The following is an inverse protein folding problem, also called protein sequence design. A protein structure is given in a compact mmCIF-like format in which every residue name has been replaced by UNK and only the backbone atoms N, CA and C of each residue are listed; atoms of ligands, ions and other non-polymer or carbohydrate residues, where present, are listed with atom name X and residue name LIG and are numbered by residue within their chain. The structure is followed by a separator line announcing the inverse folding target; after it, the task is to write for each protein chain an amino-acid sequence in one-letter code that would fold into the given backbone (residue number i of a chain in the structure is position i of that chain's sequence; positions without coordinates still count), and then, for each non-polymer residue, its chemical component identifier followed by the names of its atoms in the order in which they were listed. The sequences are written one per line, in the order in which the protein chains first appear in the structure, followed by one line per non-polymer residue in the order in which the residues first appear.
data_IF_780829321999
#
_entry.id   IF_780829321999
#
_cell.length_a   1.000
_cell.length_b   1.000
_cell.length_c   1.000
_cell.angle_alpha   90.00
_cell.angle_beta   90.00
_cell.angle_gamma   90.00
#
_symmetry.space_group_name_H-M   'P 1'
#
loop_
_entity.id
_entity.type
_entity.pdbx_description
1 polymer ?
#
# COMPACT_ATOMS: atom_id res chain seq x y z
N UNK A 1 -18.94 -4.62 -15.01
CA UNK A 1 -19.69 -3.75 -13.83
C UNK A 1 -17.97 -2.70 -12.93
N UNK A 2 -18.77 -1.20 -12.51
CA UNK A 2 -17.84 -0.18 -12.21
C UNK A 2 -18.65 0.12 -10.69
N UNK A 3 -17.88 0.57 -10.19
CA UNK A 3 -17.83 1.26 -8.83
C UNK A 3 -17.75 3.08 -8.67
N UNK A 4 -18.15 3.49 -8.38
CA UNK A 4 -18.12 5.30 -8.42
C UNK A 4 -17.66 5.87 -7.14
N UNK A 5 -16.87 6.63 -6.52
CA UNK A 5 -16.34 6.86 -5.20
C UNK A 5 -15.92 8.69 -5.14
N UNK A 6 -16.42 8.90 -3.85
CA UNK A 6 -16.08 10.42 -3.68
C UNK A 6 -15.36 10.24 -2.82
N UNK A 7 -13.94 10.41 -2.44
CA UNK A 7 -13.18 10.16 -1.73
C UNK A 7 -12.71 11.54 -0.64
N UNK A 8 -12.51 11.47 0.66
CA UNK A 8 -12.01 12.91 1.07
C UNK A 8 -10.71 12.30 2.15
N UNK A 9 -9.86 13.24 1.91
CA UNK A 9 -8.81 12.69 3.00
C UNK A 9 -8.10 14.11 2.87
N UNK A 10 -8.27 14.08 4.51
CA UNK A 10 -7.59 15.28 5.26
C UNK A 10 -6.20 14.91 6.24
N UNK A 11 -5.49 15.92 6.39
CA UNK A 11 -4.54 15.69 7.22
C UNK A 11 -4.52 16.74 7.48
N UNK A 12 -3.95 16.78 9.13
CA UNK A 12 -3.87 18.18 9.84
C UNK A 12 -2.60 17.89 10.57
N UNK A 13 -1.63 19.10 10.40
CA UNK A 13 -0.64 18.68 11.48
C UNK A 13 -0.64 20.13 12.45
N UNK A 14 -0.36 20.22 13.74
CA UNK A 14 -0.08 20.85 14.64
C UNK A 14 1.43 21.05 15.07
N UNK A 15 1.83 21.93 14.85
CA UNK A 15 3.09 22.38 15.38
C UNK A 15 3.38 22.94 16.45
N UNK A 16 4.02 22.35 17.73
CA UNK A 16 4.33 23.24 18.90
C UNK A 16 5.15 24.17 18.98
N UNK A 17 5.74 24.41 17.70
CA UNK A 17 6.63 25.92 17.64
C UNK A 17 6.93 25.86 15.87
N UNK A 18 6.85 27.03 15.46
CA UNK A 18 6.56 27.08 14.11
C UNK A 18 7.61 26.64 13.34
N UNK A 19 7.38 26.10 12.28
CA UNK A 19 8.25 25.27 11.71
C UNK A 19 8.80 26.27 10.36
N UNK A 20 10.00 26.57 10.32
CA UNK A 20 10.55 27.86 9.52
C UNK A 20 10.74 27.34 7.87
N UNK A 21 11.14 26.17 7.70
CA UNK A 21 10.89 25.02 6.38
C UNK A 21 10.12 23.93 6.35
N UNK A 22 9.59 23.57 5.52
CA UNK A 22 9.24 22.52 5.58
C UNK A 22 9.18 21.96 3.52
N UNK A 23 10.07 20.51 3.58
CA UNK A 23 9.63 19.78 2.13
C UNK A 23 9.11 18.75 1.96
N UNK A 24 7.85 18.43 1.54
CA UNK A 24 6.66 17.58 1.50
C UNK A 24 6.60 16.86 0.77
N UNK A 25 6.52 15.41 0.50
CA UNK A 25 5.95 14.26 -0.30
C UNK A 25 4.89 13.72 -0.16
N UNK A 26 3.85 14.17 -1.31
CA UNK A 26 2.50 13.57 -0.79
C UNK A 26 2.23 12.84 -2.32
N UNK A 27 1.86 11.51 -1.69
CA UNK A 27 0.85 10.29 -2.73
C UNK A 27 -0.36 10.24 -2.84
N UNK A 28 -1.28 11.39 -2.81
CA UNK A 28 -2.72 11.66 -2.99
C UNK A 28 -3.23 11.90 -3.81
N UNK A 29 -2.70 11.16 -5.23
CA UNK A 29 -3.20 11.24 -6.18
C UNK A 29 -3.25 10.24 -6.76
N UNK A 30 -5.12 9.31 -6.99
CA UNK A 30 -5.15 7.78 -7.52
C UNK A 30 -4.24 7.81 -9.13
N UNK A 31 -3.89 6.54 -8.77
CA UNK A 31 -2.66 5.87 -9.65
C UNK A 31 -3.68 5.51 -10.55
N UNK A 32 -3.69 5.71 -12.05
CA UNK A 32 -4.62 5.74 -13.26
C UNK A 32 -3.90 3.95 -13.53
N UNK A 33 -4.48 3.30 -14.32
CA UNK A 33 -4.88 1.23 -14.09
C UNK A 33 -5.71 0.98 -14.83
N UNK A 34 -5.35 -0.40 -15.48
CA UNK A 34 -6.67 -0.78 -16.18
C UNK A 34 -7.96 -0.80 -15.11
N UNK A 35 -7.95 -0.93 -14.10
CA UNK A 35 -9.14 -0.85 -13.25
C UNK A 35 -9.59 -0.34 -12.59
N UNK A 36 -9.02 1.56 -13.12
CA UNK A 36 -9.37 2.31 -12.26
C UNK A 36 -9.16 3.77 -13.18
N UNK A 37 -10.10 4.44 -12.45
CA UNK A 37 -9.54 5.95 -13.61
C UNK A 37 -10.42 7.29 -12.36
N UNK A 38 -9.10 8.08 -12.17
CA UNK A 38 -9.58 9.23 -11.67
C UNK A 38 -10.39 10.30 -12.50
N UNK A 39 -11.63 10.73 -12.24
CA UNK A 39 -12.41 11.53 -13.24
C UNK A 39 -11.99 13.24 -12.41
N UNK A 40 -11.87 13.40 -11.20
CA UNK A 40 -11.79 14.48 -10.69
C UNK A 40 -10.90 14.54 -9.58
N UNK A 41 -10.19 15.45 -9.48
CA UNK A 41 -8.98 15.48 -8.76
C UNK A 41 -8.58 16.89 -7.87
N UNK A 42 -8.38 17.17 -6.82
CA UNK A 42 -8.51 18.62 -6.20
C UNK A 42 -7.25 18.54 -4.75
N UNK A 43 -6.48 19.01 -4.71
CA UNK A 43 -5.35 18.87 -3.69
C UNK A 43 -5.54 20.55 -3.06
N UNK A 44 -6.47 20.68 -2.03
CA UNK A 44 -6.09 21.92 -1.68
C UNK A 44 -4.93 21.96 0.40
N UNK A 45 -4.58 23.17 -0.14
CA UNK A 45 -3.09 22.82 1.34
C UNK A 45 -2.99 24.65 1.67
N UNK A 46 -2.94 23.91 2.79
CA UNK A 46 -2.71 25.44 3.93
C UNK A 46 -1.63 25.49 4.69
N UNK A 47 -0.55 26.22 4.99
CA UNK A 47 -0.54 27.45 4.55
C UNK A 47 0.01 27.22 2.52
N UNK A 48 -0.87 28.31 2.08
CA UNK A 48 0.13 28.04 0.62
C UNK A 48 1.30 27.47 0.34
N UNK A 49 1.88 26.50 -0.26
CA UNK A 49 3.17 25.89 -0.36
C UNK A 49 4.03 27.02 -1.49
N UNK A 50 5.04 27.43 -1.35
CA UNK A 50 5.85 27.83 -2.40
C UNK A 50 6.40 28.03 -3.06
N UNK A 51 6.41 26.50 -3.16
CA UNK A 51 6.67 25.86 -4.24
C UNK A 51 5.94 24.45 -4.47
N UNK A 52 5.01 24.17 -5.80
CA UNK A 52 4.17 23.23 -6.15
C UNK A 52 4.94 22.09 -7.34
N UNK A 53 5.28 21.28 -7.40
CA UNK A 53 5.14 20.47 -8.75
C UNK A 53 4.44 18.83 -8.68
N UNK A 54 4.02 18.77 -8.77
CA UNK A 54 3.19 17.50 -9.91
C UNK A 54 3.93 16.78 -10.74
N UNK A 55 4.40 15.55 -10.43
CA UNK A 55 5.69 14.28 -11.05
C UNK A 55 5.04 12.70 -10.71
N UNK A 56 5.83 12.02 -11.28
CA UNK A 56 6.02 10.99 -10.80
C UNK A 56 7.34 10.47 -10.53
N UNK A 57 6.86 9.71 -9.73
CA UNK A 57 7.89 8.89 -8.91
C UNK A 57 8.13 7.67 -9.37
N UNK A 58 9.98 7.12 -9.21
CA UNK A 58 10.62 6.05 -9.82
C UNK A 58 9.48 4.72 -9.79
N UNK A 59 8.95 4.71 -9.40
CA UNK A 59 7.43 3.89 -9.72
C UNK A 59 6.24 3.65 -10.40
N UNK A 60 6.55 4.99 -11.06
CA UNK A 60 5.45 6.11 -11.56
C UNK A 60 3.89 5.98 -11.17
N UNK A 61 4.26 6.22 -9.72
CA UNK A 61 3.17 6.32 -8.83
C UNK A 61 2.82 8.26 -8.91
N UNK A 62 1.98 9.52 -8.92
CA UNK A 62 1.50 10.28 -9.16
C UNK A 62 2.22 10.87 -7.55
N UNK A 63 2.84 12.24 -7.82
CA UNK A 63 3.39 12.55 -6.71
C UNK A 63 3.23 14.25 -6.86
N UNK A 64 3.13 14.95 -5.72
CA UNK A 64 2.72 15.80 -5.41
C UNK A 64 4.26 16.46 -4.37
N UNK A 65 5.20 17.42 -5.08
CA UNK A 65 6.34 18.13 -4.38
C UNK A 65 5.63 19.37 -3.37
N UNK A 66 6.57 19.55 -2.42
CA UNK A 66 5.61 20.87 -1.99
C UNK A 66 6.98 21.53 -1.03
N UNK A 67 7.39 22.55 -1.55
CA UNK A 67 8.10 23.41 -0.02
C UNK A 67 7.69 24.84 0.59
N UNK A 68 7.83 24.90 1.55
CA UNK A 68 7.00 25.96 2.27
C UNK A 68 8.53 26.84 3.04
N UNK A 69 8.73 27.86 3.01
CA UNK A 69 9.91 28.90 3.43
C UNK A 69 9.01 29.32 4.15
N UNK A 70 8.02 29.67 4.12
CA UNK A 70 7.61 30.79 5.44
C UNK A 70 7.22 30.18 6.84
N UNK A 71 7.23 30.73 7.61
CA UNK A 71 7.04 30.26 9.12
C UNK A 71 5.77 29.85 8.90
N UNK A 72 5.34 29.04 9.95
CA UNK A 72 3.85 28.19 10.21
C UNK A 72 4.30 27.28 11.35
N UNK A 73 2.58 27.53 11.79
CA UNK A 73 2.31 26.41 13.10
C UNK A 73 1.13 25.68 12.99
N UNK A 74 0.55 25.56 12.00
CA UNK A 74 -0.26 24.47 11.13
C UNK A 74 0.09 23.97 9.60
N UNK A 75 0.03 22.96 9.07
CA UNK A 75 -0.23 22.34 7.78
C UNK A 75 -1.29 21.64 7.58
N UNK A 76 -2.33 22.04 6.76
CA UNK A 76 -3.10 20.88 6.22
C UNK A 76 -3.42 21.09 4.65
N UNK A 77 -3.34 19.59 4.93
CA UNK A 77 -3.17 19.05 3.25
C UNK A 77 -5.06 18.33 2.75
N UNK A 78 -5.31 18.39 2.09
CA UNK A 78 -7.03 17.55 1.97
C UNK A 78 -7.11 17.90 0.61
N UNK A 79 -7.40 16.48 0.28
CA UNK A 79 -7.35 15.82 -1.33
C UNK A 79 -8.94 15.29 -1.32
N UNK A 80 -9.55 15.55 -2.08
CA UNK A 80 -10.88 15.40 -2.85
C UNK A 80 -10.65 14.38 -4.34
N UNK A 81 -10.90 13.30 -4.53
CA UNK A 81 -10.97 12.49 -5.44
C UNK A 81 -12.47 11.80 -6.07
N UNK A 82 -12.61 12.24 -7.51
CA UNK A 82 -13.67 11.03 -7.70
C UNK A 82 -12.98 9.92 -8.23
N UNK A 83 -13.58 8.87 -8.04
CA UNK A 83 -12.74 7.76 -8.95
C UNK A 83 -13.92 6.37 -9.31
N UNK A 84 -13.75 6.30 -10.69
CA UNK A 84 -14.71 4.95 -10.97
C UNK A 84 -13.57 3.84 -10.57
N UNK A 85 -14.11 2.84 -10.02
CA UNK A 85 -13.06 1.29 -10.30
C UNK A 85 -14.08 0.37 -10.68
N UNK A 86 -13.35 -0.70 -11.89
CA UNK A 86 -13.73 -1.32 -12.94
C UNK A 86 -13.96 -2.96 -12.19
N UNK A 87 -14.45 -4.10 -12.49
CA UNK A 87 -14.34 -5.11 -12.28
C UNK A 87 -13.08 -5.33 -12.80
N UNK A 88 -12.26 -6.04 -12.04
CA UNK A 88 -11.05 -7.09 -12.06
C UNK A 88 -10.74 -8.21 -12.86
N UNK A 89 -10.53 -8.44 -14.09
CA UNK A 89 -10.54 -10.05 -14.25
C UNK A 89 -10.53 -10.98 -13.16
N UNK A 90 -11.24 -11.99 -13.33
CA UNK A 90 -11.21 -13.77 -12.43
C UNK A 90 -9.74 -13.90 -13.02
N UNK A 91 -9.41 -14.31 -12.21
CA UNK A 91 -8.05 -15.19 -12.34
C UNK A 91 -7.85 -16.99 -11.69
N UNK A 92 -7.75 -17.39 -12.31
CA UNK A 92 -7.22 -19.04 -12.29
C UNK A 92 -6.21 -18.90 -11.76
N UNK A 93 -5.99 -19.42 -10.36
CA UNK A 93 -4.80 -19.37 -9.83
C UNK A 93 -4.23 -20.72 -10.15
N UNK A 94 -4.81 -21.58 -10.47
CA UNK A 94 -3.94 -23.06 -11.07
C UNK A 94 -3.46 -22.83 -12.47
N UNK A 95 -3.59 -21.85 -13.24
CA UNK A 95 -2.65 -21.48 -14.62
C UNK A 95 -1.65 -20.68 -14.06
N UNK A 96 -0.95 -20.41 -12.75
CA UNK A 96 -0.17 -19.98 -12.52
C UNK A 96 1.15 -21.48 -12.08
N UNK A 97 2.16 -20.99 -12.64
CA UNK A 97 3.17 -21.81 -12.59
C UNK A 97 4.31 -22.58 -11.30
N UNK A 98 3.86 -23.78 -10.81
CA UNK A 98 5.14 -23.62 -9.66
C UNK A 98 5.99 -22.68 -9.18
N UNK A 99 5.69 -22.37 -7.88
CA UNK A 99 6.50 -21.02 -7.38
C UNK A 99 7.96 -20.99 -7.51
N UNK A 100 8.82 -21.86 -7.73
CA UNK A 100 10.24 -22.50 -7.86
C UNK A 100 10.67 -22.23 -9.59
N UNK A 101 9.51 -22.35 -10.39
CA UNK A 101 9.97 -21.16 -11.61
C UNK A 101 9.88 -20.19 -11.68
N UNK A 102 8.64 -19.45 -11.06
CA UNK A 102 8.90 -18.18 -11.34
C UNK A 102 10.02 -17.79 -10.61
N UNK A 103 10.44 -17.71 -9.43
CA UNK A 103 11.55 -17.82 -8.48
C UNK A 103 13.09 -17.95 -9.47
N UNK A 104 12.91 -18.93 -10.14
CA UNK A 104 14.04 -19.30 -11.34
C UNK A 104 13.82 -18.33 -12.42
N UNK A 105 12.82 -17.29 -13.09
CA UNK A 105 12.86 -16.71 -13.63
C UNK A 105 13.10 -15.46 -13.57
N UNK A 106 12.81 -15.19 -12.42
CA UNK A 106 13.24 -13.60 -11.41
C UNK A 106 14.86 -13.37 -10.74
N UNK A 107 15.60 -15.14 -11.42
CA UNK A 107 17.22 -15.04 -10.92
C UNK A 107 17.87 -14.39 -12.12
N UNK A 108 19.23 -13.99 -11.85
CA UNK A 108 20.05 -13.39 -12.89
C UNK A 108 20.54 -14.72 -13.59
N UNK A 109 19.80 -14.42 -15.24
CA UNK A 109 20.42 -14.89 -16.19
C UNK A 109 21.01 -14.09 -17.23
N UNK A 110 22.24 -14.90 -18.17
CA UNK A 110 22.74 -14.20 -19.48
C UNK A 110 21.86 -13.49 -20.29
N UNK A 111 20.39 -14.47 -20.28
CA UNK A 111 19.42 -14.38 -21.64
C UNK A 111 18.47 -12.95 -21.16
N UNK A 112 18.54 -12.26 -22.19
CA UNK A 112 17.80 -10.34 -21.91
C UNK A 112 16.11 -10.88 -21.11
N UNK A 113 16.21 -10.53 -19.92
CA UNK A 113 14.59 -10.32 -19.51
C UNK A 113 13.56 -9.34 -20.51
N UNK A 114 12.24 -9.77 -19.82
CA UNK A 114 10.96 -9.17 -20.79
C UNK A 114 11.21 -7.81 -19.75
N UNK A 115 10.58 -6.61 -20.24
CA UNK A 115 10.07 -5.72 -19.96
C UNK A 115 9.89 -6.15 -18.36
N UNK A 116 8.48 -6.70 -18.56
CA UNK A 116 7.38 -7.34 -17.07
C UNK A 116 8.31 -8.08 -15.82
N UNK A 117 9.79 -8.99 -16.17
CA UNK A 117 10.05 -9.63 -15.24
C UNK A 117 11.07 -8.71 -15.10
N UNK A 118 12.00 -7.45 -16.11
CA UNK A 118 12.63 -6.82 -15.44
C UNK A 118 12.00 -5.50 -14.27
N UNK A 119 10.68 -5.24 -14.80
CA UNK A 119 10.17 -4.27 -13.45
C UNK A 119 9.78 -4.86 -11.68
N UNK A 120 9.13 -6.53 -12.29
CA UNK A 120 9.32 -7.13 -10.79
C UNK A 120 10.53 -7.41 -10.55
N UNK A 121 11.34 -7.57 -10.77
CA UNK A 121 12.92 -8.05 -9.73
C UNK A 121 12.89 -6.61 -8.80
N UNK A 122 12.61 -5.34 -9.35
CA UNK A 122 12.55 -4.28 -8.17
C UNK A 122 12.20 -4.62 -7.09
N UNK A 123 10.99 -5.56 -6.94
CA UNK A 123 10.17 -5.99 -5.57
C UNK A 123 10.80 -6.86 -4.96
N UNK A 124 12.00 -7.89 -5.29
CA UNK A 124 12.28 -9.18 -5.27
C UNK A 124 13.16 -8.63 -3.30
N UNK A 125 13.84 -7.89 -3.46
CA UNK A 125 14.83 -7.21 -2.63
C UNK A 125 14.22 -6.85 -0.96
N UNK A 126 15.18 -6.63 0.18
CA UNK A 126 14.89 -5.86 1.39
C UNK A 126 14.71 -4.34 0.69
N UNK A 127 13.68 -3.76 2.03
CA UNK A 127 13.64 -2.45 2.20
C UNK A 127 13.63 -2.13 2.72
N UNK A 128 12.93 -0.46 3.59
CA UNK A 128 13.04 0.11 4.94
C UNK A 128 12.57 -0.83 5.87
N UNK A 129 11.29 -0.66 5.90
CA UNK A 129 10.51 -1.66 6.58
C UNK A 129 10.45 -3.37 6.31
N UNK A 130 10.98 -3.92 5.20
CA UNK A 130 10.72 -4.98 4.99
C UNK A 130 11.86 -5.76 4.83
N UNK A 131 12.58 -6.07 6.12
CA UNK A 131 13.76 -6.91 6.19
C UNK A 131 13.77 -8.80 5.40
N UNK A 132 14.44 -9.30 4.49
CA UNK A 132 14.38 -10.24 4.11
C UNK A 132 15.08 -11.26 5.69
N UNK A 133 14.42 -12.41 6.29
CA UNK A 133 14.79 -12.99 7.17
C UNK A 133 14.56 -14.48 7.14
N UNK A 134 15.14 -15.80 8.16
CA UNK A 134 14.34 -17.13 7.57
C UNK A 134 13.89 -17.16 8.41
N UNK A 135 12.76 -16.81 9.46
CA UNK A 135 11.68 -16.86 10.18
C UNK A 135 10.84 -16.29 9.25
N UNK A 136 10.78 -15.51 8.12
CA UNK A 136 9.49 -15.25 7.57
C UNK A 136 9.79 -16.55 6.45
N UNK A 137 11.13 -17.39 5.82
CA UNK A 137 10.62 -18.45 4.74
C UNK A 137 9.95 -19.56 5.70
N UNK A 138 10.47 -19.92 7.34
CA UNK A 138 9.62 -20.75 8.42
C UNK A 138 8.61 -20.64 8.47
N UNK A 139 7.70 -19.65 9.02
CA UNK A 139 6.38 -18.87 8.94
C UNK A 139 5.50 -19.65 7.35
N UNK A 140 6.17 -19.46 6.27
CA UNK A 140 5.09 -19.50 5.21
C UNK A 140 5.41 -20.84 4.46
N UNK A 141 6.37 -21.64 5.36
CA UNK A 141 6.35 -23.16 4.96
C UNK A 141 5.36 -23.67 4.06
N UNK A 142 4.62 -23.85 4.88
CA UNK A 142 3.37 -25.06 4.81
C UNK A 142 2.64 -24.27 3.20
N UNK A 143 2.80 -23.20 3.28
CA UNK A 143 2.08 -22.45 1.81
C UNK A 143 2.66 -22.94 0.70
N UNK A 144 4.01 -23.12 0.94
CA UNK A 144 4.76 -23.23 -0.61
C UNK A 144 5.55 -25.03 -0.73
N UNK A 145 4.82 -25.26 -0.47
CA UNK A 145 4.90 -27.25 -0.83
C UNK A 145 5.72 -27.07 -2.09
N UNK A 146 6.91 -28.02 -2.72
CA UNK A 146 7.40 -27.97 -3.76
C UNK A 146 6.39 -28.21 -5.16
N UNK A 147 6.52 -27.66 -6.04
CA UNK A 147 5.73 -27.88 -7.31
C UNK A 147 4.52 -26.92 -7.22
N UNK A 148 3.77 -26.45 -5.93
CA UNK A 148 2.64 -25.56 -6.04
C UNK A 148 2.42 -24.86 -7.27
N UNK A 149 1.16 -24.40 -7.49
CA UNK A 149 1.40 -23.09 -8.44
C UNK A 149 1.43 -21.87 -7.14
N UNK A 150 1.76 -20.69 -8.16
CA UNK A 150 2.27 -19.57 -7.16
C UNK A 150 1.29 -19.04 -6.57
N UNK A 151 0.59 -18.68 -6.88
CA UNK A 151 -0.60 -18.23 -6.85
C UNK A 151 -1.68 -18.93 -5.45
N UNK A 152 -1.98 -19.93 -5.34
CA UNK A 152 -2.11 -20.87 -4.47
C UNK A 152 -1.45 -21.03 -3.21
N UNK A 153 0.02 -20.92 -3.35
CA UNK A 153 1.13 -20.82 -2.23
C UNK A 153 1.06 -19.22 -1.83
N UNK A 154 0.46 -18.21 -2.12
CA UNK A 154 0.09 -16.95 -2.10
C UNK A 154 -1.15 -16.97 -1.18
N UNK A 155 -1.98 -17.23 -2.07
CA UNK A 155 -3.24 -17.27 -1.18
C UNK A 155 -3.23 -18.38 0.26
N UNK A 156 -2.90 -19.04 0.32
CA UNK A 156 -2.96 -20.34 1.28
C UNK A 156 -1.72 -19.22 2.48
N UNK A 157 -0.89 -18.33 1.85
CA UNK A 157 -0.34 -17.85 3.07
C UNK A 157 -1.31 -16.22 3.51
N UNK A 158 -2.01 -15.43 2.59
CA UNK A 158 -2.44 -14.41 2.77
C UNK A 158 -4.18 -15.61 3.87
N UNK A 159 -4.58 -16.29 3.78
CA UNK A 159 -4.92 -17.04 4.62
C UNK A 159 -4.53 -17.23 5.65
N UNK A 160 -3.93 -18.08 5.92
CA UNK A 160 -2.41 -17.94 6.98
C UNK A 160 -2.33 -16.83 7.79
N UNK A 161 -2.20 -15.60 7.10
CA UNK A 161 -2.36 -14.54 7.97
C UNK A 161 -3.44 -14.31 8.72
N UNK A 162 -4.36 -13.93 8.17
CA UNK A 162 -5.47 -13.73 8.44
C UNK A 162 -6.56 -14.25 9.50
N UNK A 163 -6.08 -15.59 9.18
CA UNK A 163 -6.66 -16.84 10.30
C UNK A 163 -6.08 -16.56 12.14
N UNK A 164 -3.99 -16.29 11.46
CA UNK A 164 -2.90 -16.44 12.93
C UNK A 164 -2.93 -14.94 13.46
N UNK A 165 -3.44 -14.04 13.06
CA UNK A 165 -3.20 -12.64 13.20
C UNK A 165 -4.13 -11.91 14.10
N UNK A 166 -4.61 -11.11 14.72
CA UNK A 166 -5.76 -10.21 15.47
C UNK A 166 -4.92 -8.92 14.37
N UNK A 167 -6.14 -8.22 14.26
CA UNK A 167 -6.13 -6.94 13.87
C UNK A 167 -6.27 -5.98 15.55
N UNK A 168 -5.15 -5.31 15.58
CA UNK A 168 -5.24 -4.35 16.78
C UNK A 168 -4.64 -2.84 16.45
N UNK A 169 -5.38 -2.06 16.32
CA UNK A 169 -4.92 -0.38 15.72
C UNK A 169 -3.65 0.07 16.90
N UNK A 170 -3.81 -0.56 18.23
CA UNK A 170 -3.00 0.01 19.42
C UNK A 170 -1.81 -1.25 19.24
N UNK A 171 -1.28 -2.19 18.44
CA UNK A 171 -0.28 -3.04 18.69
C UNK A 171 0.79 -2.59 18.48
N UNK A 172 0.99 -1.95 17.48
CA UNK A 172 2.03 -1.36 16.35
C UNK A 172 2.07 0.29 16.17
N UNK A 173 3.57 0.49 15.81
CA UNK A 173 3.61 1.70 15.09
C UNK A 173 4.44 1.33 13.66
N UNK A 174 4.47 2.67 13.07
CA UNK A 174 4.78 2.09 11.62
C UNK A 174 6.04 2.20 11.55
N UNK A 175 7.07 1.99 12.54
CA UNK A 175 8.40 1.40 12.82
C UNK A 175 8.53 0.17 13.71
N UNK A 176 7.22 -0.30 13.88
CA UNK A 176 7.51 -1.57 14.56
C UNK A 176 8.35 -3.08 13.82
N UNK A 177 9.14 -3.54 14.25
CA UNK A 177 10.08 -4.18 13.57
C UNK A 177 8.93 -5.75 13.28
N UNK A 178 9.00 -6.19 11.71
CA UNK A 178 8.23 -7.29 11.09
C UNK A 178 8.35 -8.32 12.39
N UNK A 179 9.69 -8.65 12.70
CA UNK A 179 9.70 -10.29 13.77
C UNK A 179 8.98 -9.78 14.65
N UNK A 180 8.82 -8.76 15.54
CA UNK A 180 7.68 -8.71 16.74
C UNK A 180 6.42 -9.01 16.08
N UNK A 181 6.13 -8.02 15.22
CA UNK A 181 4.98 -8.48 14.55
C UNK A 181 4.60 -9.73 14.67
N UNK A 182 5.37 -10.55 13.96
CA UNK A 182 5.40 -12.34 13.72
C UNK A 182 4.85 -12.71 15.12
N UNK A 183 6.02 -12.71 16.10
CA UNK A 183 5.88 -12.86 17.58
C UNK A 183 4.66 -12.70 18.49
N UNK A 184 4.25 -11.76 17.91
CA UNK A 184 3.02 -11.30 18.72
C UNK A 184 1.81 -11.44 18.09
N UNK A 185 2.09 -11.70 17.08
CA UNK A 185 0.70 -11.89 16.20
C UNK A 185 -0.90 -10.88 16.43
N UNK A 186 -0.13 -9.52 16.12
CA UNK A 186 -1.30 -8.54 16.23
C UNK A 186 -0.25 -7.33 15.52
N UNK A 187 -1.54 -6.58 14.51
CA UNK A 187 -0.86 -5.65 13.94
C UNK A 187 -1.91 -4.99 13.69
N UNK A 188 -1.93 -3.73 12.31
CA UNK A 188 -2.78 -3.40 11.20
C UNK A 188 -2.54 -3.86 9.84
N UNK A 189 -3.32 -3.10 9.11
CA UNK A 189 -3.36 -3.70 7.49
C UNK A 189 -2.12 -3.26 7.13
N UNK A 190 -1.06 -2.52 7.55
CA UNK A 190 0.20 -2.28 7.11
C UNK A 190 1.29 -3.34 7.59
N UNK A 191 1.68 -3.51 8.77
CA UNK A 191 1.97 -4.53 9.46
C UNK A 191 2.06 -5.79 8.27
N UNK A 192 0.89 -6.21 8.58
CA UNK A 192 0.28 -7.72 7.46
C UNK A 192 0.60 -7.44 6.18
N UNK A 193 0.74 -6.52 5.34
CA UNK A 193 0.79 -6.30 4.28
C UNK A 193 2.61 -6.52 4.15
N UNK A 194 3.37 -5.89 4.61
CA UNK A 194 4.48 -5.82 5.24
C UNK A 194 4.77 -7.38 5.44
N UNK A 195 4.05 -7.99 6.68
CA UNK A 195 4.79 -9.65 6.72
C UNK A 195 4.39 -10.37 5.44
N UNK A 196 3.32 -10.20 4.76
CA UNK A 196 2.96 -10.88 3.55
C UNK A 196 4.03 -10.33 2.73
N UNK A 197 4.68 -9.07 2.47
CA UNK A 197 5.86 -9.27 1.66
C UNK A 197 7.05 -9.34 2.19
N UNK A 198 7.83 -9.78 3.38
CA UNK A 198 8.77 -10.30 3.66
C UNK A 198 8.78 -11.76 3.59
N UNK A 199 7.45 -12.63 3.67
CA UNK A 199 7.35 -14.01 3.33
C UNK A 199 7.77 -14.11 1.93
N UNK A 200 7.10 -13.54 0.75
CA UNK A 200 6.81 -13.38 -0.59
C UNK A 200 8.44 -13.40 -1.11
N UNK A 201 8.99 -12.29 -0.74
CA UNK A 201 10.44 -11.81 -1.11
C UNK A 201 11.66 -12.68 -0.44
N UNK A 202 11.09 -13.45 0.94
CA UNK A 202 12.21 -14.12 1.62
C UNK A 202 12.18 -15.84 0.68
N UNK A 203 11.41 -15.89 -0.58
CA UNK A 203 10.98 -16.87 -0.86
C UNK A 203 11.85 -16.57 -2.76
N UNK A 204 12.13 -15.38 -2.94
CA UNK A 204 12.97 -15.13 -3.55
C UNK A 204 11.93 -14.52 -4.78
N UNK A 205 10.90 -14.57 -4.49
CA UNK A 205 9.66 -14.25 -5.51
C UNK A 205 9.46 -12.69 -4.95
N UNK A 206 8.72 -12.27 -6.18
CA UNK A 206 8.48 -10.20 -6.16
C UNK A 206 7.13 -10.20 -5.68
N UNK A 207 7.14 -9.13 -5.19
CA UNK A 207 5.70 -8.68 -4.72
C UNK A 207 6.10 -7.17 -4.44
N UNK A 208 4.93 -6.49 -4.26
CA UNK A 208 5.23 -4.60 -4.11
C UNK A 208 3.45 -4.22 -3.01
N UNK A 209 4.24 -3.51 -2.00
CA UNK A 209 3.72 -2.80 -1.46
C UNK A 209 2.03 -2.23 -1.73
N UNK A 210 0.98 -2.09 -1.91
CA UNK A 210 -0.07 -1.26 -2.37
C UNK A 210 -0.61 -0.38 -1.60
N UNK A 211 -0.88 0.90 -1.10
CA UNK A 211 -0.96 1.67 -0.58
C UNK A 211 -2.58 2.56 -0.94
N UNK A 212 -3.88 2.36 -0.52
CA UNK A 212 -4.66 2.95 -1.61
C UNK A 212 -5.81 3.17 0.03
N UNK A 213 -7.19 3.64 -0.46
CA UNK A 213 -8.69 3.36 0.46
C UNK A 213 -9.23 2.04 0.49
N UNK A 214 -10.03 2.00 1.70
CA UNK A 214 -10.75 0.60 1.04
C UNK A 214 -12.06 0.87 1.54
N UNK A 215 -13.35 1.01 0.86
CA UNK A 215 -14.63 1.02 1.20
C UNK A 215 -15.31 0.28 2.38
N UNK A 216 -15.25 0.79 3.50
CA UNK A 216 -15.47 0.11 4.63
C UNK A 216 -17.18 0.30 5.16
N UNK A 217 -18.00 -0.81 5.34
CA UNK A 217 -19.11 -1.35 5.78
C UNK A 217 -19.81 -0.91 7.00
N UNK A 218 -20.69 0.48 7.27
CA UNK A 218 -20.97 0.49 8.76
C UNK A 218 -21.75 -0.59 9.22
N UNK A 219 -21.51 -1.23 10.70
CA UNK A 219 -22.36 -2.68 10.95
C UNK A 219 -23.71 -2.47 10.68
N UNK A 220 -24.88 -3.36 10.55
CA UNK A 220 -25.71 -3.34 10.53
C UNK A 220 -26.40 -2.19 11.42
N UNK A 221 -27.23 -1.56 10.82
CA UNK A 221 -28.18 -0.35 11.83
C UNK A 221 -27.74 0.82 12.17
N UNK A 222 -26.27 0.59 12.17
CA UNK A 222 -25.66 2.06 12.23
C UNK A 222 -25.32 3.31 10.94
N UNK A 223 -25.46 4.05 11.04
CA UNK A 223 -25.13 5.20 9.84
C UNK A 223 -23.80 5.00 9.63
N UNK A 224 -23.13 5.28 8.48
CA UNK A 224 -22.29 5.60 8.15
C UNK A 224 -21.54 7.13 9.06
N UNK A 225 -19.97 7.01 9.75
CA UNK A 225 -19.70 7.60 9.80
C UNK A 225 -18.66 8.33 9.29
N UNK A 226 -18.70 9.90 8.99
CA UNK A 226 -17.41 10.58 8.44
C UNK A 226 -16.72 10.96 8.51
N UNK A 227 -14.89 10.54 8.11
CA UNK A 227 -14.09 10.26 8.62
C UNK A 227 -13.33 9.05 9.23
N UNK A 228 -14.13 7.90 9.58
CA UNK A 228 -14.10 6.94 10.28
C UNK A 228 -13.02 5.98 9.11
N UNK A 229 -13.40 6.29 7.65
CA UNK A 229 -12.46 5.15 6.99
C UNK A 229 -10.77 5.29 6.95
N UNK A 230 -10.28 4.41 6.94
CA UNK A 230 -8.75 4.55 7.20
C UNK A 230 -8.23 4.46 5.36
N UNK A 231 -6.42 4.91 5.75
CA UNK A 231 -5.92 4.17 4.56
C UNK A 231 -5.74 2.91 4.66
N UNK A 232 -5.82 2.34 3.47
CA UNK A 232 -5.50 0.61 3.72
C UNK A 232 -4.00 0.75 3.12
N UNK A 233 -4.24 -0.78 3.14
CA UNK A 233 -2.90 -1.39 2.41
C UNK A 233 -3.03 -3.03 2.31
N UNK A 234 -1.94 -3.69 0.70
CA UNK A 234 -2.64 -4.69 0.58
C UNK A 234 -1.19 -4.99 -0.35
N UNK A 235 -1.00 -6.28 -0.61
CA UNK A 235 0.02 -6.87 -1.73
C UNK A 235 -0.55 -7.24 -2.71
N UNK A 236 0.72 -6.58 -4.25
CA UNK A 236 0.41 -7.35 -5.45
C UNK A 236 1.66 -8.20 -5.54
N UNK A 237 1.69 -9.82 -6.17
CA UNK A 237 2.56 -10.54 -6.29
C UNK A 237 2.30 -10.95 -7.85
N UNK A 238 3.74 -10.94 -8.06
CA UNK A 238 4.05 -10.86 -9.77
C UNK A 238 4.17 -11.90 -10.06
N UNK A 239 3.19 -12.71 -11.21
CA UNK A 239 3.81 -13.97 -11.73
C UNK A 239 3.82 -13.67 -13.26
N UNK A 240 4.70 -14.80 -13.88
CA UNK A 240 5.13 -14.23 -15.51
C UNK A 240 3.77 -14.62 -16.54
N UNK A 241 2.85 -15.72 -16.14
CA UNK A 241 1.67 -15.46 -16.63
C UNK A 241 0.73 -14.86 -16.61
N UNK A 242 0.71 -14.13 -15.21
CA UNK A 242 -1.10 -14.12 -15.06
C UNK A 242 -0.51 -12.56 -14.74
N UNK A 243 0.66 -12.03 -14.62
CA UNK A 243 1.24 -10.20 -14.69
C UNK A 243 1.16 -10.35 -12.80
N UNK A 244 0.73 -8.95 -12.20
CA UNK A 244 0.38 -8.54 -11.36
C UNK A 244 -0.94 -8.67 -10.31
N UNK A 245 -0.95 -9.97 -8.89
CA UNK A 245 -2.15 -10.34 -8.49
C UNK A 245 -2.07 -9.89 -7.32
N UNK A 246 -3.48 -9.09 -7.07
CA UNK A 246 -3.57 -8.13 -5.83
C UNK A 246 -3.89 -9.24 -4.10
N UNK A 247 -3.82 -9.13 -3.78
CA UNK A 247 -4.26 -10.06 -2.20
C UNK A 247 -4.15 -9.49 -1.25
N UNK A 248 -5.63 -8.78 -0.46
CA UNK A 248 -5.48 -8.43 1.18
C UNK A 248 -5.64 -9.19 2.44
N UNK A 249 -4.88 -9.21 3.01
CA UNK A 249 -4.14 -10.25 3.99
C UNK A 249 -5.40 -9.57 5.21
N UNK A 250 -5.27 -8.58 5.42
CA UNK A 250 -6.04 -8.43 6.78
C UNK A 250 -7.63 -8.90 6.40
N UNK A 251 -8.02 -8.79 5.09
CA UNK A 251 -9.85 -8.68 4.93
C UNK A 251 -9.66 -10.17 4.64
N UNK A 252 -8.64 -11.25 3.96
CA UNK A 252 -8.49 -12.28 3.35
C UNK A 252 -9.55 -12.35 2.17
N UNK A 253 -9.15 -11.42 1.32
CA UNK A 253 -9.90 -11.28 0.23
C UNK A 253 -8.88 -10.90 -1.18
N UNK A 254 -9.49 -10.81 -2.13
CA UNK A 254 -8.66 -10.36 -3.60
C UNK A 254 -9.44 -8.95 -3.55
N UNK A 255 -8.16 -8.10 -3.85
CA UNK A 255 -8.86 -6.88 -4.21
C UNK A 255 -10.00 -6.20 -5.29
N UNK A 256 -10.95 -6.12 -4.99
CA UNK A 256 -12.17 -5.78 -6.08
C UNK A 256 -12.52 -4.54 -6.09
N UNK A 257 -13.96 -4.27 -6.18
CA UNK A 257 -14.89 -2.67 -6.47
C UNK A 257 -14.09 -1.59 -5.38
N UNK A 258 -14.42 -2.45 -4.27
CA UNK A 258 -14.44 -1.50 -3.07
C UNK A 258 -12.85 -1.25 -2.90
N UNK A 259 -11.92 -1.57 -3.39
CA UNK A 259 -10.02 -1.04 -3.10
C UNK A 259 -9.65 -0.34 -4.22
N UNK A 260 -9.61 1.26 -3.83
CA UNK A 260 -9.16 2.03 -4.17
C UNK A 260 -7.14 2.05 -4.57
N UNK A 261 -6.88 1.94 -5.41
CA UNK A 261 -5.39 1.98 -5.87
C UNK A 261 -4.46 3.66 -5.37
N UNK A 262 -3.97 3.82 -4.30
CA UNK A 262 -3.47 5.60 -4.48
C UNK A 262 -2.15 5.08 -5.43
N UNK A 263 -1.04 4.32 -4.84
CA UNK A 263 0.27 3.94 -5.08
C UNK A 263 0.45 2.70 -4.96
N UNK A 264 1.68 2.19 -5.48
CA UNK A 264 2.61 0.89 -5.24
C UNK A 264 4.19 1.46 -5.42
N UNK A 265 5.08 0.35 -4.15
CA UNK A 265 6.31 0.74 -3.69
C UNK A 265 6.47 -0.84 -3.24
N UNK A 266 8.20 -0.43 -2.93
CA UNK A 266 8.43 -1.85 -2.23
C UNK A 266 8.02 -1.69 -0.88
N UNK A 267 7.64 -0.90 0.09
CA UNK A 267 6.66 -1.00 1.38
C UNK A 267 6.70 0.38 1.71
N UNK A 268 5.98 0.75 2.79
CA UNK A 268 5.34 2.13 3.10
C UNK A 268 6.28 3.48 2.81
N UNK A 269 7.17 3.17 3.28
CA UNK A 269 7.96 4.46 2.70
C UNK A 269 8.20 5.03 1.61
N UNK A 270 8.04 4.07 0.48
CA UNK A 270 7.98 4.77 -1.14
C UNK A 270 6.23 5.35 -1.16
N UNK A 271 5.69 5.00 -0.81
CA UNK A 271 4.33 5.53 -0.90
C UNK A 271 3.46 5.69 -0.10
N UNK A 272 3.84 6.57 1.47
CA UNK A 272 2.78 6.85 2.39
C UNK A 272 2.74 7.99 1.81
N UNK A 273 1.34 8.53 2.04
CA UNK A 273 -0.09 9.58 2.05
C UNK A 273 1.16 11.29 1.38
N UNK A 274 1.44 11.23 2.81
CA UNK A 274 2.44 12.73 3.41
C UNK A 274 3.78 12.31 4.29
N UNK A 275 4.63 12.81 3.43
CA UNK A 275 6.24 12.70 3.89
C UNK A 275 6.86 13.70 3.90
N UNK A 276 7.48 14.10 4.85
CA UNK A 276 8.86 15.04 4.77
C UNK A 276 9.77 15.46 5.75
N UNK A 277 10.31 16.89 5.66
CA UNK A 277 11.39 17.02 6.48
C UNK A 277 10.85 18.40 6.90
N UNK A 278 10.81 18.30 8.43
CA UNK A 278 10.98 20.14 8.42
C UNK A 278 12.27 20.40 9.50
N UNK A 279 11.93 22.04 9.85
CA UNK A 279 13.09 22.39 10.11
C UNK A 279 12.39 23.59 11.69
N UNK A 280 12.28 23.23 12.71
CA UNK A 280 11.37 23.37 13.97
C UNK A 280 10.58 22.25 14.37
N UNK A 281 8.94 22.87 14.41
CA UNK A 281 7.99 22.06 14.45
C UNK A 281 7.91 21.47 16.16
N UNK A 282 8.92 21.46 16.78
CA UNK A 282 8.41 20.44 18.36
C UNK A 282 8.40 18.84 17.85
N UNK A 283 7.15 18.74 18.63
CA UNK A 283 6.73 17.46 18.74
C UNK A 283 5.30 17.68 17.76
N UNK A 284 5.02 16.60 17.07
CA UNK A 284 3.20 16.99 16.25
C UNK A 284 3.37 15.50 15.78
N UNK A 285 1.78 15.57 15.56
CA UNK A 285 1.38 13.83 15.55
C UNK A 285 0.87 14.49 14.55
N UNK A 286 -0.05 13.94 13.14
CA UNK A 286 -0.98 14.11 12.28
C UNK A 286 -2.25 13.66 13.02
N UNK A 287 -3.18 14.35 12.27
CA UNK A 287 -4.66 14.12 12.52
C UNK A 287 -4.92 13.71 11.38
N UNK A 288 -5.31 12.70 10.87
CA UNK A 288 -5.60 12.03 9.46
C UNK A 288 -7.27 11.32 9.54
N UNK A 289 -8.10 11.85 8.43
CA UNK A 289 -9.33 11.43 8.59
C UNK A 289 -9.49 11.26 6.96
N UNK A 290 -9.82 10.12 6.85
CA UNK A 290 -10.47 9.74 5.30
C UNK A 290 -11.68 9.15 5.22
N UNK A 291 -12.27 9.45 4.20
CA UNK A 291 -13.97 9.06 3.82
C UNK A 291 -14.46 8.89 2.10
N UNK A 292 -14.50 7.66 2.01
CA UNK A 292 -14.71 6.93 0.94
C UNK A 292 -16.63 6.71 0.81
N UNK A 293 -16.89 7.69 -0.11
CA UNK A 293 -18.58 7.48 -0.49
C UNK A 293 -18.91 7.05 -1.48
N UNK A 294 -19.46 6.08 -2.10
CA UNK A 294 -20.08 5.29 -2.82
C UNK A 294 -20.80 6.54 -3.63
N UNK A 295 -20.80 6.72 -4.90
CA UNK A 295 -22.18 7.70 -5.72
C UNK A 295 -22.76 6.66 -6.30
N UNK A 296 -24.19 7.35 -6.40
CA UNK A 296 -24.77 6.49 -7.29
C UNK A 296 -24.52 6.30 -8.96
#
# INVERSE_FOLDING_TARGET
MSAHYQIFHDTCYRYDSPVSLAQQLAHLWPRECDWQRCTEQQLLISPEPTTRRDEQDVFGNPLTRLAFERPHDELQVNARLTVEVLARPVVDFHQSPAWEMTRNALTYSSQPLSASLLEACRYRFQSPYVHLKRSFVEFSESCFPAGRPLMLGVQALMQKIFSEFTFDAEATQVATPLVEVLERRRGVCQDFAHLMLACVRSRGLAARYVSGYLLTQPPPGQPRLIGADASHAWVSVFCPVLGWVDFDPTNNVQPALEHITLAWGRDFSDVSPLRGVILGGGSHDPEVRVTVMPLE
#
